data_IF_769193264725
#
_entry.id   IF_769193264725
#
_cell.length_a   1.000
_cell.length_b   1.000
_cell.length_c   1.000
_cell.angle_alpha   90.00
_cell.angle_beta   90.00
_cell.angle_gamma   90.00
#
_symmetry.space_group_name_H-M   'P 1'
#
loop_
_entity.id
_entity.type
_entity.pdbx_description
1 polymer ?
#
# COMPACT_ATOMS: atom_id res chain seq x y z
N UNK A 1 24.04 -34.65 -17.96
CA UNK A 1 23.88 -34.36 -16.22
C UNK A 1 23.88 -32.79 -16.16
N UNK A 2 23.84 -31.60 -17.00
CA UNK A 2 24.07 -30.27 -16.68
C UNK A 2 22.52 -29.60 -16.60
N UNK A 3 21.12 -29.97 -17.67
CA UNK A 3 21.03 -29.35 -18.00
C UNK A 3 19.56 -29.55 -16.71
N UNK A 4 19.89 -30.46 -15.89
CA UNK A 4 19.21 -30.52 -14.86
C UNK A 4 19.43 -29.64 -13.66
N UNK A 5 20.50 -29.16 -13.59
CA UNK A 5 20.75 -28.31 -12.63
C UNK A 5 20.28 -26.66 -12.64
N UNK A 6 20.26 -26.09 -13.98
CA UNK A 6 19.49 -24.59 -14.17
C UNK A 6 18.46 -24.68 -14.17
N UNK A 7 17.17 -25.86 -13.94
CA UNK A 7 15.81 -25.59 -13.69
C UNK A 7 15.49 -25.05 -12.38
N UNK A 8 16.84 -25.51 -11.07
CA UNK A 8 16.07 -24.59 -9.74
C UNK A 8 16.57 -23.69 -9.30
N UNK A 9 17.01 -23.10 -10.16
CA UNK A 9 17.73 -21.49 -9.41
C UNK A 9 16.49 -20.82 -9.96
N UNK A 10 15.51 -21.48 -11.30
CA UNK A 10 14.34 -20.15 -11.57
C UNK A 10 13.29 -20.40 -10.40
N UNK A 11 13.44 -20.75 -9.39
CA UNK A 11 12.04 -21.24 -8.48
C UNK A 11 12.47 -20.53 -7.38
N UNK A 12 13.16 -19.66 -6.61
CA UNK A 12 14.10 -19.25 -5.67
C UNK A 12 13.49 -17.35 -5.34
N UNK A 13 13.17 -17.18 -6.23
CA UNK A 13 12.73 -15.32 -6.51
C UNK A 13 11.57 -15.28 -7.08
N UNK A 14 10.75 -15.56 -5.71
CA UNK A 14 9.60 -15.17 -5.92
C UNK A 14 9.56 -13.63 -5.01
N UNK A 15 9.43 -12.75 -5.22
CA UNK A 15 8.95 -11.64 -4.39
C UNK A 15 8.24 -11.68 -3.47
N UNK A 16 8.69 -11.95 -2.25
CA UNK A 16 7.66 -11.50 -1.04
C UNK A 16 6.45 -10.74 -0.90
N UNK A 17 5.51 -11.34 -0.72
CA UNK A 17 4.31 -10.23 -0.95
C UNK A 17 4.23 -9.49 0.46
N UNK A 18 4.33 -7.99 0.10
CA UNK A 18 3.92 -7.11 1.65
C UNK A 18 3.10 -8.34 2.82
N UNK A 19 3.40 -8.01 3.82
CA UNK A 19 3.02 -8.22 5.09
C UNK A 19 2.27 -7.56 5.98
N UNK A 20 2.27 -6.61 5.87
CA UNK A 20 1.68 -5.70 6.92
C UNK A 20 1.51 -4.19 5.85
N UNK A 21 0.44 -3.41 6.15
CA UNK A 21 0.20 -2.27 5.63
C UNK A 21 1.65 -1.41 5.48
N UNK A 22 2.60 -1.41 6.67
CA UNK A 22 3.71 -0.52 6.75
C UNK A 22 4.90 -0.76 5.32
N UNK A 23 4.48 -2.09 4.45
CA UNK A 23 5.35 -2.47 4.03
C UNK A 23 5.20 -1.58 2.54
N UNK A 24 3.95 -0.66 2.29
CA UNK A 24 3.78 0.15 1.70
C UNK A 24 4.62 1.14 1.42
N UNK A 25 4.82 1.54 -0.32
CA UNK A 25 4.91 3.38 -0.35
C UNK A 25 3.61 3.57 -1.46
N UNK A 26 3.44 4.34 -1.10
CA UNK A 26 2.32 5.61 -1.72
C UNK A 26 2.71 6.99 -2.48
N UNK A 27 2.26 7.41 -3.62
CA UNK A 27 2.19 8.52 -4.06
C UNK A 27 1.20 9.73 -3.53
N UNK A 28 1.57 10.43 -2.55
CA UNK A 28 0.79 11.60 -2.30
C UNK A 28 0.20 12.51 -3.49
N UNK A 29 -0.86 13.06 -3.32
CA UNK A 29 -1.55 14.34 -4.00
C UNK A 29 -1.02 15.34 -4.73
N UNK A 30 0.30 15.32 -4.50
CA UNK A 30 1.57 16.13 -4.86
C UNK A 30 2.46 15.27 -5.68
N UNK A 31 2.42 14.46 -5.73
CA UNK A 31 3.44 13.46 -6.40
C UNK A 31 4.58 12.81 -5.72
N UNK A 32 4.41 13.30 -4.83
CA UNK A 32 5.78 12.65 -3.43
C UNK A 32 5.57 11.27 -3.14
N UNK A 33 6.49 10.65 -2.92
CA UNK A 33 7.03 9.11 -2.18
C UNK A 33 6.34 9.40 -0.99
N UNK A 34 5.74 8.13 -0.21
CA UNK A 34 5.22 8.16 1.34
C UNK A 34 5.44 6.66 1.99
N UNK A 35 6.49 6.65 2.79
CA UNK A 35 6.18 4.94 3.49
C UNK A 35 5.02 5.21 4.49
N UNK A 36 3.95 3.78 4.20
CA UNK A 36 3.27 3.74 5.08
C UNK A 36 3.91 3.28 6.60
N UNK A 37 5.21 2.71 6.47
CA UNK A 37 6.05 2.74 8.18
C UNK A 37 6.13 3.94 9.03
N UNK A 38 6.18 4.81 8.09
CA UNK A 38 5.94 5.94 9.31
C UNK A 38 4.95 6.06 9.90
N UNK A 39 3.65 5.62 10.24
CA UNK A 39 2.25 5.94 10.86
C UNK A 39 2.23 4.21 11.57
N UNK A 40 3.18 3.77 11.77
CA UNK A 40 3.40 2.74 12.45
C UNK A 40 3.11 2.86 14.61
N UNK A 41 2.56 2.14 14.79
CA UNK A 41 1.94 2.73 16.07
C UNK A 41 0.55 3.24 16.35
N UNK A 42 -0.26 4.14 15.45
CA UNK A 42 -0.72 4.70 15.21
C UNK A 42 -2.15 3.85 14.79
N UNK A 43 -3.50 4.37 15.16
CA UNK A 43 -4.21 4.06 14.60
C UNK A 43 -4.61 4.12 13.10
N UNK A 44 -4.78 3.70 11.97
CA UNK A 44 -4.69 4.02 10.60
C UNK A 44 -5.93 4.05 10.07
N UNK A 45 -6.97 4.69 9.46
CA UNK A 45 -8.17 4.92 8.50
C UNK A 45 -7.45 5.29 6.87
N UNK A 46 -8.23 4.27 6.57
CA UNK A 46 -7.74 4.44 4.81
C UNK A 46 -8.90 4.69 4.04
N UNK A 47 -9.38 5.67 3.38
CA UNK A 47 -10.62 5.94 2.65
C UNK A 47 -10.21 6.12 1.19
N UNK A 48 -10.62 5.42 0.32
CA UNK A 48 -11.03 6.09 -1.00
C UNK A 48 -11.97 6.61 -1.29
N UNK A 49 -11.65 8.17 -2.07
CA UNK A 49 -12.57 8.71 -2.73
C UNK A 49 -13.02 9.28 -3.71
N UNK A 50 -13.81 10.04 -4.06
CA UNK A 50 -14.10 10.42 -5.17
C UNK A 50 -15.10 12.00 -5.54
N UNK A 51 -14.60 12.63 -6.41
CA UNK A 51 -14.72 14.14 -6.35
C UNK A 51 -16.97 14.51 -6.33
N UNK A 52 -16.82 13.13 -7.10
CA UNK A 52 -18.33 13.56 -8.16
C UNK A 52 -19.24 12.09 -7.78
N UNK A 53 -19.08 11.55 -6.51
CA UNK A 53 -20.21 9.95 -5.71
C UNK A 53 -20.92 10.59 -4.95
N UNK A 54 -21.97 10.33 -4.84
CA UNK A 54 -23.19 10.32 -4.03
C UNK A 54 -22.72 10.16 -2.76
N UNK A 55 -21.66 10.08 -2.26
CA UNK A 55 -20.90 9.73 -1.04
C UNK A 55 -19.59 11.06 -0.68
N UNK A 56 -19.44 11.84 -1.73
CA UNK A 56 -18.95 13.27 -1.08
C UNK A 56 -18.94 13.95 -0.14
N UNK A 57 -20.30 13.87 -0.10
CA UNK A 57 -20.63 14.50 1.45
C UNK A 57 -20.10 14.11 2.91
N UNK A 58 -19.63 13.24 2.57
CA UNK A 58 -18.51 12.26 3.83
C UNK A 58 -17.54 12.88 4.56
N UNK A 59 -16.95 13.57 3.42
CA UNK A 59 -15.98 14.50 3.73
C UNK A 59 -16.00 15.43 4.77
N UNK A 60 -17.62 16.17 5.21
CA UNK A 60 -17.69 16.86 6.28
C UNK A 60 -17.41 16.08 7.24
N UNK A 61 -17.52 14.66 7.55
CA UNK A 61 -17.72 14.13 8.90
C UNK A 61 -16.55 13.93 9.03
N UNK A 62 -15.58 13.18 7.91
CA UNK A 62 -14.27 13.01 7.97
C UNK A 62 -13.07 13.87 8.98
N UNK A 63 -13.62 14.91 8.39
CA UNK A 63 -12.56 16.03 8.67
C UNK A 63 -12.86 16.57 10.43
N UNK A 64 -14.16 16.25 10.68
CA UNK A 64 -14.19 16.44 12.14
C UNK A 64 -13.38 15.33 13.20
N UNK A 65 -13.31 14.20 12.81
CA UNK A 65 -12.34 12.97 13.37
C UNK A 65 -11.31 13.55 13.87
N UNK A 66 -10.62 14.77 13.18
CA UNK A 66 -9.20 15.09 13.59
C UNK A 66 -8.94 15.76 14.46
#
# INVERSE_FOLDING_TARGET
MINSLLLVLSLWIAPNPPKTVYDFTIKTIDGKEVKLSKFKGKKILIINTASKCGYTPQYEDLEKLH
#
